data_IF_408422258791
#
_entry.id   IF_408422258791
#
_cell.length_a   1.000
_cell.length_b   1.000
_cell.length_c   1.000
_cell.angle_alpha   90.00
_cell.angle_beta   90.00
_cell.angle_gamma   90.00
#
_symmetry.space_group_name_H-M   'P 1'
#
loop_
_entity.id
_entity.type
_entity.pdbx_description
1 polymer ?
#
# COMPACT_ATOMS: atom_id res chain seq x y z
N UNK A 1 21.34 -17.39 9.66
CA UNK A 1 20.70 -17.02 8.74
C UNK A 1 20.38 -15.25 8.40
N UNK A 2 20.80 -14.70 8.17
CA UNK A 2 20.47 -13.27 8.55
C UNK A 2 19.11 -13.03 7.66
N UNK A 3 18.02 -12.69 8.03
CA UNK A 3 16.71 -12.64 7.43
C UNK A 3 17.25 -11.04 7.25
N UNK A 4 17.67 -10.94 6.21
CA UNK A 4 17.18 -9.28 5.48
C UNK A 4 16.00 -8.89 5.94
N UNK A 5 16.26 -7.79 7.07
CA UNK A 5 15.44 -7.23 7.05
C UNK A 5 14.67 -6.21 6.19
N UNK A 6 13.24 -6.62 5.66
CA UNK A 6 12.71 -5.46 4.44
C UNK A 6 11.98 -4.32 4.96
N UNK A 7 12.78 -3.64 4.58
CA UNK A 7 12.63 -2.05 5.17
C UNK A 7 10.88 -1.79 5.18
N UNK A 8 10.70 -1.42 6.16
CA UNK A 8 9.25 -1.03 6.36
C UNK A 8 8.34 -0.20 5.38
N UNK A 9 7.40 -0.25 5.27
CA UNK A 9 6.41 -0.17 4.45
C UNK A 9 6.56 1.89 5.29
N UNK A 10 6.21 2.54 6.14
CA UNK A 10 7.09 3.77 6.13
C UNK A 10 8.37 3.99 5.92
N UNK A 11 9.26 3.69 6.10
CA UNK A 11 10.66 3.88 5.85
C UNK A 11 10.81 4.08 4.12
N UNK A 12 10.16 3.16 3.48
CA UNK A 12 9.77 2.95 2.15
C UNK A 12 9.46 4.52 1.25
N UNK A 13 8.24 4.39 2.16
CA UNK A 13 7.72 5.92 1.67
C UNK A 13 8.88 7.27 2.21
N UNK A 14 9.33 7.09 3.39
CA UNK A 14 9.93 8.33 3.80
C UNK A 14 11.35 8.14 2.72
N UNK A 15 11.89 7.11 2.30
CA UNK A 15 12.72 7.31 1.09
C UNK A 15 12.49 8.09 -0.06
N UNK A 16 11.66 7.30 -0.72
CA UNK A 16 10.83 8.08 -1.62
C UNK A 16 10.41 9.54 -1.62
N UNK A 17 9.98 10.11 -0.57
CA UNK A 17 10.12 11.55 0.00
C UNK A 17 8.42 11.15 -0.38
N UNK A 18 7.44 10.45 -0.11
CA UNK A 18 6.28 10.40 -0.09
C UNK A 18 5.62 10.72 1.85
N UNK A 19 4.91 11.58 1.48
CA UNK A 19 4.61 12.03 2.88
C UNK A 19 3.68 10.75 3.62
N UNK A 20 4.08 10.07 4.98
CA UNK A 20 3.12 9.21 5.70
C UNK A 20 2.12 10.28 6.57
N UNK A 21 1.04 9.80 6.30
CA UNK A 21 0.28 10.13 6.89
C UNK A 21 -0.89 9.59 7.53
N UNK A 22 -1.61 9.74 8.57
CA UNK A 22 -2.27 9.31 9.83
C UNK A 22 -3.30 8.08 8.74
N UNK A 23 -4.02 8.39 8.05
CA UNK A 23 -4.92 7.61 6.93
C UNK A 23 -3.73 6.55 6.57
N UNK A 24 -2.80 6.65 6.01
CA UNK A 24 -1.74 5.84 5.81
C UNK A 24 -1.44 4.51 6.41
N UNK A 25 -1.09 5.19 7.91
CA UNK A 25 -1.04 4.72 9.20
C UNK A 25 -2.13 3.60 9.92
N UNK A 26 -3.27 4.35 9.58
CA UNK A 26 -4.63 3.91 10.16
C UNK A 26 -5.08 2.63 8.79
N UNK A 27 -4.91 2.83 7.47
CA UNK A 27 -5.40 1.72 6.87
C UNK A 27 -4.13 0.32 6.95
N UNK A 28 -2.99 0.71 7.31
CA UNK A 28 -2.06 -0.60 7.47
C UNK A 28 -2.50 -1.03 8.65
N UNK A 29 -2.98 -0.25 9.58
CA UNK A 29 -3.13 -0.82 11.30
C UNK A 29 -4.25 -1.85 10.52
N UNK A 30 -5.21 -1.47 9.60
CA UNK A 30 -7.00 -2.20 10.08
C UNK A 30 -6.63 -2.85 8.66
N UNK A 31 -5.45 -2.81 7.74
CA UNK A 31 -5.65 -4.14 6.80
C UNK A 31 -6.18 -2.69 5.09
N UNK A 32 -5.07 -2.48 4.48
CA UNK A 32 -5.41 -1.66 3.61
C UNK A 32 -6.07 -3.00 1.91
N UNK A 33 -7.75 -2.36 1.91
CA UNK A 33 -8.70 -3.33 1.07
C UNK A 33 -9.21 -4.13 2.00
N UNK A 34 -8.93 -5.55 1.43
CA UNK A 34 -8.93 -6.87 2.24
C UNK A 34 -8.38 -7.30 3.04
N UNK A 35 -6.90 -6.67 3.01
CA UNK A 35 -5.99 -7.70 3.03
C UNK A 35 -6.04 -7.44 4.90
N UNK A 36 -4.89 -8.74 5.16
CA UNK A 36 -4.83 -8.78 6.69
C UNK A 36 -3.65 -6.72 7.41
N UNK A 37 -3.62 -6.72 8.72
CA UNK A 37 -3.10 -5.61 9.00
C UNK A 37 -1.24 -5.94 8.10
N UNK A 38 -0.75 -4.93 7.86
CA UNK A 38 0.51 -4.49 7.59
C UNK A 38 1.20 -3.56 8.01
N UNK A 39 0.72 -2.98 9.49
CA UNK A 39 1.68 -1.87 10.28
C UNK A 39 0.95 -2.82 11.61
N UNK A 40 2.23 -2.89 12.53
CA UNK A 40 2.11 -3.13 13.58
C UNK A 40 1.59 -2.32 14.72
N UNK A 41 1.56 -2.52 15.83
CA UNK A 41 1.56 -1.60 16.55
C UNK A 41 2.81 -0.83 17.06
N UNK A 42 3.62 -1.52 17.00
CA UNK A 42 5.38 -1.44 17.33
C UNK A 42 5.08 -0.12 16.15
N UNK A 43 5.82 -1.02 15.02
CA UNK A 43 6.15 0.77 14.15
C UNK A 43 5.74 1.78 14.62
N UNK A 44 3.91 1.59 14.11
CA UNK A 44 3.34 2.88 14.33
C UNK A 44 3.78 4.15 15.93
N UNK A 45 3.57 3.06 16.89
CA UNK A 45 4.34 3.92 17.56
C UNK A 45 5.52 4.57 17.74
N UNK A 46 6.83 3.62 17.71
CA UNK A 46 8.07 4.40 16.94
C UNK A 46 8.01 5.30 16.07
N UNK A 47 7.01 5.25 14.78
CA UNK A 47 7.35 6.49 14.05
C UNK A 47 6.56 7.71 14.34
N UNK A 48 5.25 7.68 15.56
CA UNK A 48 4.61 8.22 16.13
C UNK A 48 5.53 9.55 17.00
N UNK A 49 6.18 8.63 18.05
CA UNK A 49 7.29 8.71 18.77
C UNK A 49 8.06 10.22 18.23
N UNK A 50 8.72 9.70 17.23
CA UNK A 50 9.63 10.36 16.55
C UNK A 50 8.86 11.78 16.00
N UNK A 51 7.77 11.73 15.31
CA UNK A 51 7.10 12.27 15.17
C UNK A 51 6.64 13.42 16.35
N UNK A 52 6.32 13.02 17.56
CA UNK A 52 6.09 13.98 18.77
C UNK A 52 6.66 14.76 18.90
N UNK A 53 8.00 14.70 19.13
CA UNK A 53 9.27 15.05 19.31
C UNK A 53 9.58 16.11 18.58
N UNK A 54 9.13 16.46 17.15
CA UNK A 54 9.62 17.42 16.26
C UNK A 54 8.24 18.27 15.82
N UNK A 55 7.34 18.11 16.72
CA UNK A 55 5.80 18.44 16.31
C UNK A 55 5.19 19.69 17.20
N UNK A 56 4.48 20.22 16.82
CA UNK A 56 3.47 20.96 17.77
C UNK A 56 2.84 19.69 18.81
N UNK A 57 2.84 20.14 20.35
CA UNK A 57 1.66 19.36 21.03
C UNK A 57 0.24 18.77 20.60
N UNK A 58 0.25 17.47 20.60
CA UNK A 58 -1.44 16.98 20.03
C UNK A 58 -1.57 16.23 20.63
N UNK A 59 -2.53 15.67 21.64
CA UNK A 59 -2.86 15.18 22.66
C UNK A 59 -2.94 13.74 21.93
N UNK A 60 -3.22 13.50 20.68
CA UNK A 60 -3.75 12.09 19.88
C UNK A 60 -2.44 11.60 19.31
N UNK A 61 -1.30 12.53 19.42
CA UNK A 61 -0.39 11.85 18.59
C UNK A 61 0.30 11.53 19.98
N UNK A 62 0.11 12.08 21.28
CA UNK A 62 1.11 11.96 22.57
C UNK A 62 0.20 10.69 22.97
N UNK A 63 -0.71 10.40 22.76
CA UNK A 63 -1.62 8.94 23.29
C UNK A 63 -0.97 8.13 22.55
N UNK A 64 -0.92 7.84 21.43
CA UNK A 64 0.15 7.16 20.78
C UNK A 64 1.21 6.73 20.98
N UNK A 65 1.90 8.29 21.00
CA UNK A 65 3.71 8.14 21.35
C UNK A 65 3.86 7.15 22.47
N UNK A 66 3.09 7.52 23.19
CA UNK A 66 3.46 6.72 24.79
C UNK A 66 2.15 5.68 25.37
N UNK A 67 1.68 5.12 23.76
CA UNK A 67 0.87 3.68 24.26
C UNK A 67 1.55 2.66 24.21
N UNK A 68 1.01 1.33 25.01
CA UNK A 68 1.55 0.36 25.15
C UNK A 68 1.22 -0.44 23.63
N UNK A 69 2.05 -1.29 23.15
CA UNK A 69 1.85 -1.91 21.98
C UNK A 69 0.68 -3.48 21.80
N UNK A 70 0.23 -3.28 23.16
CA UNK A 70 -1.00 -4.43 23.60
C UNK A 70 -2.56 -3.30 23.00
N UNK A 71 -2.41 -1.81 23.48
CA UNK A 71 -3.15 -0.98 23.18
C UNK A 71 -3.81 -0.79 22.21
N UNK A 72 -3.61 -1.76 21.48
CA UNK A 72 -4.10 -1.42 19.72
C UNK A 72 -5.48 -1.03 19.44
N UNK A 73 -6.53 -0.88 20.43
CA UNK A 73 -7.70 -0.57 20.40
C UNK A 73 -7.58 1.89 20.93
N UNK A 74 -6.85 1.40 22.03
CA UNK A 74 -6.19 2.79 21.92
C UNK A 74 -5.88 3.80 20.90
N UNK A 75 -4.42 3.02 20.08
CA UNK A 75 -3.84 3.32 18.99
C UNK A 75 -4.44 3.64 17.46
N UNK A 76 -5.62 2.81 17.45
CA UNK A 76 -6.86 2.87 16.10
C UNK A 76 -7.64 4.46 16.54
N UNK A 77 -8.12 4.02 17.86
CA UNK A 77 -9.18 5.51 17.96
C UNK A 77 -8.38 6.66 17.57
N UNK A 78 -7.48 6.86 18.22
CA UNK A 78 -6.31 8.49 18.27
C UNK A 78 -6.35 8.26 16.52
N UNK A 79 -5.68 7.35 16.22
CA UNK A 79 -5.40 7.30 14.90
C UNK A 79 -6.64 7.73 13.69
N UNK A 80 -7.68 7.10 14.22
CA UNK A 80 -8.88 8.04 13.28
C UNK A 80 -9.35 9.14 13.60
N UNK A 81 -9.23 9.80 14.92
CA UNK A 81 -9.14 11.42 15.29
C UNK A 81 -8.36 11.89 14.58
N UNK A 82 -7.33 11.55 14.01
CA UNK A 82 -6.24 12.48 13.50
C UNK A 82 -6.40 12.15 11.99
N UNK A 83 -6.54 11.11 11.19
CA UNK A 83 -7.40 10.99 10.22
C UNK A 83 -8.61 11.77 9.88
N UNK A 84 -9.09 11.88 10.48
CA UNK A 84 -10.39 12.42 10.62
C UNK A 84 -9.85 14.27 10.13
N UNK A 85 -8.73 15.10 10.83
CA UNK A 85 -8.31 16.05 10.48
C UNK A 85 -7.80 16.33 9.11
N UNK A 86 -7.35 15.22 8.36
CA UNK A 86 -6.43 15.05 7.49
C UNK A 86 -7.72 15.34 6.04
N UNK A 87 -7.04 16.60 4.82
CA UNK A 87 -8.08 17.00 3.75
C UNK A 87 -8.24 15.27 3.26
N UNK A 88 -9.20 15.57 2.19
CA UNK A 88 -10.12 14.66 1.65
C UNK A 88 -9.06 14.09 0.81
N UNK A 89 -8.46 14.75 -0.30
CA UNK A 89 -7.83 14.65 -1.11
C UNK A 89 -6.22 13.57 -0.88
N UNK A 90 -5.74 13.88 0.43
CA UNK A 90 -4.61 12.91 0.94
C UNK A 90 -5.10 11.85 1.35
N UNK A 91 -6.53 11.48 1.64
CA UNK A 91 -7.14 10.38 2.39
C UNK A 91 -7.18 9.75 1.34
N UNK A 92 -7.44 10.13 -0.38
CA UNK A 92 -7.58 9.24 -1.86
C UNK A 92 -6.66 9.37 -1.81
N UNK A 93 -5.59 9.57 -1.39
CA UNK A 93 -3.68 9.14 -2.13
C UNK A 93 -3.19 7.94 -1.40
N UNK A 94 -3.78 7.87 -0.25
CA UNK A 94 -3.69 6.94 0.75
C UNK A 94 -3.42 5.34 0.35
N UNK A 95 -4.97 5.36 -0.21
CA UNK A 95 -5.01 3.58 -0.74
C UNK A 95 -3.86 3.63 -1.63
N UNK A 96 -3.60 4.90 -3.04
CA UNK A 96 -2.85 4.15 -3.73
C UNK A 96 -1.09 3.80 -3.59
N UNK A 97 -0.82 4.46 -2.28
CA UNK A 97 0.68 4.50 -1.16
C UNK A 97 0.23 2.80 -1.20
N UNK A 98 -0.35 2.35 -0.73
CA UNK A 98 -0.31 1.03 -0.10
C UNK A 98 -0.86 0.10 -1.39
N UNK A 99 -1.53 0.49 -2.81
CA UNK A 99 -1.18 -0.13 -3.94
C UNK A 99 0.13 -0.17 -4.77
N UNK A 100 0.63 1.10 -4.44
CA UNK A 100 1.78 0.79 -4.76
C UNK A 100 3.27 0.00 -4.26
N UNK A 101 3.00 -0.17 -2.98
CA UNK A 101 4.41 -0.43 -1.80
C UNK A 101 3.76 -1.83 -2.08
N UNK A 102 2.79 -2.89 -1.86
CA UNK A 102 2.29 -3.86 -2.30
C UNK A 102 2.38 -4.68 -3.40
N UNK A 103 2.25 -3.85 -4.47
CA UNK A 103 2.54 -3.85 -5.84
C UNK A 103 4.27 -4.41 -6.21
N UNK A 104 5.08 -3.33 -5.69
CA UNK A 104 6.12 -3.39 -5.22
C UNK A 104 6.78 -4.96 -4.92
N UNK A 105 6.30 -5.27 -3.56
CA UNK A 105 6.29 -6.18 -2.85
C UNK A 105 5.87 -7.62 -3.64
N UNK A 106 4.95 -7.35 -4.28
CA UNK A 106 4.42 -8.78 -5.23
C UNK A 106 5.29 -8.91 -6.53
N UNK A 107 5.83 -7.74 -6.66
CA UNK A 107 6.78 -7.80 -8.17
C UNK A 107 8.28 -8.60 -8.30
N UNK A 108 8.82 -7.94 -6.66
CA UNK A 108 9.81 -9.20 -6.42
C UNK A 108 9.60 -10.70 -6.23
N UNK A 109 8.76 -11.49 -6.20
CA UNK A 109 8.00 -12.93 -6.25
C UNK A 109 7.20 -13.20 -7.61
N UNK A 110 7.17 -12.63 -8.74
CA UNK A 110 6.20 -13.08 -9.57
C UNK A 110 6.55 -13.80 -10.39
N UNK A 111 5.68 -14.85 -10.92
CA UNK A 111 6.44 -15.92 -11.58
C UNK A 111 6.32 -15.25 -13.23
N UNK A 112 8.11 -15.79 -13.48
CA UNK A 112 7.92 -15.63 -15.10
C UNK A 112 7.10 -16.47 -15.96
N UNK A 113 6.23 -17.24 -15.45
CA UNK A 113 4.97 -18.15 -16.33
C UNK A 113 3.83 -17.15 -16.52
N UNK A 114 3.56 -17.25 -17.29
CA UNK A 114 2.37 -16.36 -17.99
C UNK A 114 1.31 -16.54 -17.69
N UNK A 115 1.05 -18.00 -17.10
CA UNK A 115 -0.54 -18.20 -16.62
C UNK A 115 -0.63 -17.77 -15.24
N UNK A 116 0.65 -18.64 -14.71
CA UNK A 116 0.54 -18.37 -13.10
C UNK A 116 1.06 -16.48 -12.96
N UNK A 117 1.93 -15.77 -13.16
CA UNK A 117 1.95 -14.77 -13.49
C UNK A 117 0.79 -13.83 -13.62
N UNK A 118 -0.04 -13.96 -14.43
CA UNK A 118 -1.29 -13.28 -15.03
C UNK A 118 -2.72 -13.54 -13.66
N UNK A 119 -2.37 -14.73 -13.75
CA UNK A 119 -3.36 -15.03 -11.74
C UNK A 119 -3.14 -14.40 -10.72
N UNK A 120 -1.73 -14.43 -10.81
CA UNK A 120 -1.02 -14.06 -9.34
C UNK A 120 -1.56 -12.30 -9.43
N UNK A 121 -1.44 -12.12 -10.61
CA UNK A 121 -1.95 -10.30 -10.61
C UNK A 121 -3.27 -9.93 -10.36
N UNK A 122 -3.92 -10.75 -11.31
CA UNK A 122 -5.66 -10.94 -11.01
C UNK A 122 -5.89 -10.99 -9.12
N UNK A 123 -5.00 -11.94 -8.75
CA UNK A 123 -5.35 -12.26 -7.49
C UNK A 123 -5.37 -10.99 -6.18
N UNK A 124 -3.68 -10.52 -7.05
CA UNK A 124 -3.38 -8.56 -6.32
C UNK A 124 -4.13 -7.98 -6.28
N UNK A 125 -5.09 -7.96 -7.38
CA UNK A 125 -5.49 -6.44 -7.86
C UNK A 125 -7.34 -6.72 -7.09
N UNK A 126 -7.52 -8.13 -6.60
CA UNK A 126 -9.10 -8.22 -6.46
C UNK A 126 -8.95 -8.17 -5.24
N UNK A 127 -7.60 -7.86 -4.41
CA UNK A 127 -7.60 -7.46 -2.84
C UNK A 127 -7.65 -5.83 -2.72
N UNK A 128 -7.75 -5.44 -3.83
CA UNK A 128 -8.23 -3.18 -4.04
C UNK A 128 -10.08 -3.10 -4.35
N UNK A 129 -10.27 -4.48 -5.05
CA UNK A 129 -11.46 -4.44 -5.74
C UNK A 129 -11.49 -3.94 -7.23
N UNK A 130 -10.19 -3.72 -7.72
CA UNK A 130 -10.24 -3.78 -9.58
C UNK A 130 -10.47 -2.42 -9.60
N UNK A 131 -9.61 -1.34 -8.38
CA UNK A 131 -9.86 -0.10 -8.94
C UNK A 131 -9.63 0.14 -10.31
N UNK A 132 -9.98 1.90 -11.02
CA UNK A 132 -10.44 1.78 -12.32
C UNK A 132 -9.30 2.38 -13.41
N UNK A 133 -8.41 2.72 -12.39
CA UNK A 133 -7.20 3.37 -12.83
C UNK A 133 -6.23 2.41 -12.53
N UNK A 134 -6.19 1.05 -11.94
CA UNK A 134 -5.44 -0.16 -11.70
C UNK A 134 -4.72 -0.44 -13.88
N UNK A 135 -3.51 -0.89 -13.36
CA UNK A 135 -3.00 -1.01 -14.93
C UNK A 135 -3.66 -2.87 -15.38
N UNK A 136 -4.75 -3.20 -14.36
CA UNK A 136 -4.65 -4.65 -14.85
C UNK A 136 -5.97 -4.92 -15.58
N UNK A 137 -6.02 -5.66 -16.62
CA UNK A 137 -6.82 -6.15 -17.63
C UNK A 137 -7.10 -7.63 -17.50
N UNK A 138 -8.31 -8.13 -17.09
CA UNK A 138 -9.02 -8.83 -17.39
C UNK A 138 -9.65 -9.24 -18.61
N UNK A 139 -9.27 -11.20 -18.94
CA UNK A 139 -9.67 -11.26 -19.92
C UNK A 139 -11.40 -11.34 -19.95
N UNK A 140 -12.08 -10.82 -21.23
CA UNK A 140 -13.96 -10.18 -21.09
C UNK A 140 -14.21 -9.71 -20.28
N UNK A 141 -13.44 -9.15 -19.48
CA UNK A 141 -14.07 -7.75 -18.76
C UNK A 141 -13.58 -6.25 -19.65
N UNK A 142 -14.56 -5.20 -20.37
CA UNK A 142 -14.43 -4.37 -20.34
C UNK A 142 -13.24 -4.68 -22.30
N UNK A 143 -13.00 -5.65 -22.45
CA UNK A 143 -12.21 -6.16 -23.96
C UNK A 143 -12.52 -7.13 -23.98
N UNK A 144 -12.65 -7.60 -25.60
CA UNK A 144 -12.51 -8.88 -26.79
C UNK A 144 -11.38 -9.33 -27.03
N UNK A 145 -10.86 -9.70 -25.87
CA UNK A 145 -9.15 -10.29 -25.66
C UNK A 145 -9.53 -11.69 -25.62
N UNK A 146 -9.00 -12.59 -26.35
CA UNK A 146 -9.28 -14.52 -26.62
C UNK A 146 -8.44 -14.82 -25.68
N UNK A 147 -8.63 -16.14 -24.64
CA UNK A 147 -7.84 -16.40 -24.34
C UNK A 147 -6.42 -17.05 -24.72
N UNK A 148 -6.56 -17.31 -25.65
CA UNK A 148 -5.62 -17.95 -26.76
C UNK A 148 -4.63 -16.73 -26.91
N UNK A 149 -5.11 -15.52 -26.90
CA UNK A 149 -3.96 -14.12 -26.75
C UNK A 149 -4.02 -13.51 -25.68
N UNK A 150 -4.64 -14.19 -24.65
CA UNK A 150 -4.33 -13.65 -23.29
C UNK A 150 -3.30 -14.44 -22.55
N UNK A 151 -2.89 -15.63 -22.86
CA UNK A 151 -1.97 -16.18 -21.89
C UNK A 151 -0.79 -16.95 -22.61
N UNK A 152 -0.75 -15.74 -23.40
CA UNK A 152 0.76 -15.59 -24.51
C UNK A 152 1.90 -14.80 -23.49
N UNK A 153 3.66 -15.58 -23.98
CA UNK A 153 4.37 -14.88 -23.18
C UNK A 153 4.21 -13.32 -23.27
N UNK A 154 4.35 -12.76 -24.51
CA UNK A 154 3.88 -11.13 -25.30
C UNK A 154 2.89 -10.56 -24.39
N UNK A 155 1.53 -11.07 -24.53
CA UNK A 155 0.83 -10.35 -23.82
C UNK A 155 0.82 -9.93 -22.13
N UNK A 156 1.72 -11.24 -21.68
CA UNK A 156 1.83 -11.20 -20.17
C UNK A 156 3.28 -9.94 -20.12
N UNK A 157 4.54 -10.12 -21.09
CA UNK A 157 5.43 -8.83 -20.87
C UNK A 157 4.64 -7.61 -21.07
N UNK A 158 3.82 -7.73 -22.00
CA UNK A 158 2.98 -6.13 -22.27
C UNK A 158 2.42 -5.71 -20.85
N UNK A 159 1.75 -6.59 -20.34
CA UNK A 159 0.67 -6.25 -19.00
C UNK A 159 2.07 -6.03 -17.62
N UNK A 160 3.26 -6.40 -17.75
CA UNK A 160 4.25 -6.15 -16.68
C UNK A 160 4.45 -4.98 -17.30
N UNK A 161 4.56 -4.31 -18.29
CA UNK A 161 5.48 -2.97 -18.59
C UNK A 161 4.52 -1.85 -18.33
N UNK A 162 2.51 -2.35 -18.70
CA UNK A 162 2.17 -1.52 -17.84
C UNK A 162 1.83 -1.03 -16.34
N UNK A 163 2.11 -2.32 -15.55
CA UNK A 163 2.20 -2.09 -14.53
C UNK A 163 3.14 -1.31 -14.06
N UNK A 164 4.41 -1.34 -14.62
CA UNK A 164 5.76 -0.62 -14.07
C UNK A 164 5.63 0.60 -14.44
N UNK A 165 5.18 0.90 -15.64
CA UNK A 165 4.75 2.33 -15.86
C UNK A 165 4.00 2.99 -15.01
N UNK A 166 2.79 2.09 -14.17
CA UNK A 166 2.12 2.32 -13.54
C UNK A 166 2.46 2.63 -12.04
N UNK A 167 2.90 2.17 -11.93
CA UNK A 167 4.29 2.28 -10.03
C UNK A 167 4.95 3.49 -10.37
N UNK A 168 5.25 3.70 -11.75
CA UNK A 168 6.47 4.94 -12.07
C UNK A 168 5.83 6.34 -12.15
N UNK A 169 4.64 5.91 -12.63
CA UNK A 169 3.45 7.63 -12.57
C UNK A 169 3.04 7.62 -11.42
N UNK A 170 2.36 6.83 -10.83
CA UNK A 170 1.56 6.81 -9.70
C UNK A 170 2.97 7.07 -8.14
N UNK A 171 3.54 7.04 -8.48
CA UNK A 171 5.07 7.29 -7.28
C UNK A 171 5.11 8.86 -7.38
N UNK A 172 5.14 9.01 -8.72
CA UNK A 172 5.36 10.69 -9.03
C UNK A 172 4.66 11.29 -8.91
N UNK A 173 2.71 11.08 -8.74
CA UNK A 173 1.79 11.75 -8.59
C UNK A 173 1.89 11.62 -6.67
N UNK A 174 2.76 10.84 -6.06
CA UNK A 174 2.67 10.87 -4.54
C UNK A 174 3.24 11.77 -4.01
N UNK A 175 4.44 11.84 -4.98
CA UNK A 175 5.54 12.85 -4.37
C UNK A 175 5.00 15.06 -3.95
#
# INVERSE_FOLDING_TARGET
MESQFKSSFIERLQAKNIPVTWTFLLMGLMGPGILPSQLSCDEIVHYVLNKSIEGPSNRFIENIAYSRIDERQLIEYNLRLLSEQENQETKLSDLKKWELLLLEDHFENLSEDPIKGLTDLTSFWSQFDFPTDSPHEIQGRGNNISPKNYYTREYYQELIKKHKQWMEQTEKQLI
#
